data_IF_131607816065
#
_entry.id   IF_131607816065
#
_cell.length_a   1.000
_cell.length_b   1.000
_cell.length_c   1.000
_cell.angle_alpha   90.00
_cell.angle_beta   90.00
_cell.angle_gamma   90.00
#
_symmetry.space_group_name_H-M   'P 1'
#
loop_
_entity.id
_entity.type
_entity.pdbx_description
1 polymer ?
#
# COMPACT_ATOMS: atom_id res chain seq x y z
N UNK A 1 -12.99 -9.48 1.50
CA UNK A 1 -11.44 -9.88 1.39
C UNK A 1 -10.84 -9.43 -0.21
N UNK A 2 -9.66 -9.13 -0.19
CA UNK A 2 -8.95 -8.95 -1.31
C UNK A 2 -8.34 -10.12 -1.69
N UNK A 3 -8.23 -10.21 -3.44
CA UNK A 3 -6.96 -10.57 -4.04
C UNK A 3 -5.85 -10.01 -3.98
N UNK A 4 -4.81 -10.60 -3.74
CA UNK A 4 -3.52 -9.63 -4.31
C UNK A 4 -2.87 -10.44 -5.11
N UNK A 5 -2.88 -10.04 -6.59
CA UNK A 5 -2.56 -10.89 -7.99
C UNK A 5 -0.88 -10.16 -8.37
N UNK A 6 -0.26 -11.32 -8.89
CA UNK A 6 0.41 -10.77 -9.32
C UNK A 6 0.25 -9.82 -11.09
N UNK A 7 0.95 -8.99 -11.00
CA UNK A 7 0.91 -8.12 -12.44
C UNK A 7 0.75 -8.86 -13.80
N UNK A 8 -0.35 -8.64 -14.13
CA UNK A 8 -0.66 -8.59 -15.41
C UNK A 8 -1.17 -7.53 -16.66
N UNK A 9 -0.44 -6.92 -17.65
CA UNK A 9 -1.25 -6.08 -18.60
C UNK A 9 -2.59 -6.06 -18.63
N UNK A 10 -2.60 -7.41 -19.28
CA UNK A 10 -4.40 -7.83 -18.96
C UNK A 10 -5.53 -7.74 -18.11
N UNK A 11 -4.91 -7.43 -16.85
CA UNK A 11 -5.53 -7.12 -15.93
C UNK A 11 -5.38 -5.38 -15.67
N UNK A 12 -4.99 -4.61 -16.06
CA UNK A 12 -4.54 -3.19 -15.89
C UNK A 12 -5.91 -2.29 -16.19
N UNK A 13 -6.51 -2.71 -16.98
CA UNK A 13 -7.81 -2.11 -17.12
C UNK A 13 -9.13 -2.93 -17.02
N UNK A 14 -9.01 -3.58 -16.33
CA UNK A 14 -10.53 -4.35 -15.41
C UNK A 14 -11.24 -3.42 -14.88
N UNK A 15 -11.74 -3.68 -14.24
CA UNK A 15 -13.21 -2.91 -13.09
C UNK A 15 -12.77 -3.84 -11.85
N UNK A 16 -12.28 -2.72 -10.99
CA UNK A 16 -12.29 -3.31 -9.69
C UNK A 16 -10.75 -3.47 -9.47
N UNK A 17 -9.85 -3.98 -10.96
CA UNK A 17 -8.23 -4.15 -10.55
C UNK A 17 -7.82 -2.95 -10.02
N UNK A 18 -6.66 -2.44 -9.30
CA UNK A 18 -5.69 -1.36 -8.81
C UNK A 18 -4.27 -2.20 -8.72
N UNK A 19 -3.42 -1.32 -9.53
CA UNK A 19 -2.11 -1.43 -9.82
C UNK A 19 -1.43 -0.97 -8.36
N UNK A 20 -0.87 -1.48 -7.80
CA UNK A 20 -0.32 -0.97 -6.13
C UNK A 20 1.64 -0.84 -6.07
N UNK A 21 1.75 -0.95 -7.27
CA UNK A 21 2.99 -0.48 -7.41
C UNK A 21 3.74 1.61 -7.55
N UNK A 22 4.83 1.59 -8.02
CA UNK A 22 4.87 3.09 -8.39
C UNK A 22 4.62 3.82 -10.12
N UNK A 23 4.66 4.46 -10.09
CA UNK A 23 4.60 5.67 -11.28
C UNK A 23 5.99 5.27 -11.59
N UNK A 24 5.74 6.41 -13.20
CA UNK A 24 7.35 6.58 -13.81
C UNK A 24 8.26 7.69 -13.16
N UNK A 25 7.71 8.08 -12.50
CA UNK A 25 8.83 9.54 -11.41
C UNK A 25 8.39 8.45 -10.32
N UNK A 26 9.65 9.69 -9.39
CA UNK A 26 9.66 9.38 -7.96
C UNK A 26 8.93 10.47 -7.46
N UNK A 27 8.09 11.45 -7.74
CA UNK A 27 7.27 12.02 -7.18
C UNK A 27 5.89 11.57 -6.79
N UNK A 28 5.53 10.18 -8.26
CA UNK A 28 4.46 9.59 -8.60
C UNK A 28 4.58 8.28 -7.86
N UNK A 29 5.01 8.22 -6.44
CA UNK A 29 4.79 6.62 -5.73
C UNK A 29 3.55 6.21 -5.55
N UNK A 30 2.62 5.99 -6.50
CA UNK A 30 1.54 5.59 -6.53
C UNK A 30 0.46 5.26 -4.99
N UNK A 31 0.84 3.59 -5.09
CA UNK A 31 0.27 2.82 -3.97
C UNK A 31 2.00 1.94 -3.88
N UNK A 32 2.92 2.56 -4.34
CA UNK A 32 3.87 1.91 -4.18
C UNK A 32 5.07 1.88 -2.93
N UNK A 33 6.01 0.87 -2.51
CA UNK A 33 6.97 1.29 -1.73
C UNK A 33 7.46 2.60 -1.94
N UNK A 34 7.74 3.52 -0.75
CA UNK A 34 8.63 4.33 -1.24
C UNK A 34 10.57 4.29 -0.91
N UNK A 35 10.73 2.68 -0.34
CA UNK A 35 11.74 2.42 -0.31
C UNK A 35 12.28 1.42 -1.04
N UNK A 36 13.51 1.39 -1.70
CA UNK A 36 14.05 0.08 -2.54
C UNK A 36 15.44 -0.50 -2.70
N UNK A 37 15.54 -1.73 -2.65
CA UNK A 37 16.75 -2.13 -2.62
C UNK A 37 17.44 -2.06 -4.62
N UNK A 38 16.07 -2.25 -5.06
CA UNK A 38 16.33 -2.08 -6.58
C UNK A 38 16.58 -0.90 -7.46
N UNK A 39 17.01 -0.64 -8.17
CA UNK A 39 17.19 0.81 -9.04
C UNK A 39 16.04 0.92 -9.66
N UNK A 40 15.63 2.25 -9.54
CA UNK A 40 14.51 2.71 -10.30
C UNK A 40 14.41 4.55 -9.20
N UNK A 41 12.87 4.43 -9.37
CA UNK A 41 11.83 5.57 -9.17
C UNK A 41 11.24 5.28 -7.64
N UNK A 42 12.27 4.57 -6.52
CA UNK A 42 12.51 4.95 -5.06
C UNK A 42 12.79 6.22 -4.67
N UNK A 43 11.72 6.44 -3.77
CA UNK A 43 12.19 7.97 -3.08
C UNK A 43 13.72 7.82 -2.48
N UNK A 44 13.70 6.59 -1.20
CA UNK A 44 14.90 6.12 -0.46
C UNK A 44 15.21 4.83 -0.86
N UNK A 45 16.83 4.93 -1.08
CA UNK A 45 17.22 3.65 -1.65
C UNK A 45 17.90 3.15 0.00
N UNK A 46 17.44 1.17 -0.29
CA UNK A 46 18.04 0.91 1.11
C UNK A 46 18.36 -0.51 -0.18
N UNK A 47 19.39 -1.86 1.30
CA UNK A 47 19.78 -2.68 0.84
C UNK A 47 19.64 -3.64 0.68
N UNK A 48 18.85 -4.01 1.57
CA UNK A 48 18.35 -5.40 1.47
C UNK A 48 16.74 -5.22 1.28
N UNK A 49 16.34 -6.45 0.50
CA UNK A 49 14.42 -6.72 0.60
C UNK A 49 13.89 -6.42 1.99
N UNK A 50 14.53 -6.99 3.18
CA UNK A 50 14.20 -7.10 4.34
C UNK A 50 13.59 -5.65 4.78
N UNK A 51 15.06 -4.80 4.84
CA UNK A 51 15.01 -3.25 4.95
C UNK A 51 14.12 -2.70 4.27
N UNK A 52 13.65 -2.82 2.64
CA UNK A 52 12.55 -2.31 1.97
C UNK A 52 11.14 -2.40 2.73
N UNK A 53 11.35 -3.37 3.16
CA UNK A 53 9.65 -4.00 4.02
C UNK A 53 9.64 -3.53 5.14
N UNK A 54 10.52 -3.79 5.70
CA UNK A 54 10.55 -2.55 7.23
C UNK A 54 10.50 -1.46 7.33
N UNK A 55 11.07 -0.95 6.53
CA UNK A 55 10.90 0.68 5.78
C UNK A 55 9.52 1.17 6.20
N UNK A 56 8.94 0.44 5.22
CA UNK A 56 7.59 0.61 4.20
C UNK A 56 6.91 0.20 5.39
N UNK A 57 6.45 -0.54 5.99
CA UNK A 57 5.90 -0.86 7.70
C UNK A 57 5.95 -0.14 8.55
N UNK A 58 6.87 0.22 9.41
CA UNK A 58 6.92 1.51 10.09
C UNK A 58 7.16 3.14 9.14
N UNK A 59 7.37 3.26 8.63
CA UNK A 59 6.20 4.35 7.55
C UNK A 59 4.78 4.70 7.36
N UNK A 60 4.17 3.47 6.82
CA UNK A 60 3.19 3.50 6.82
C UNK A 60 2.48 3.56 8.41
N UNK A 61 3.25 2.72 9.33
CA UNK A 61 2.18 2.72 11.07
C UNK A 61 2.73 4.03 11.38
N UNK A 62 3.55 4.90 11.06
CA UNK A 62 3.53 6.48 11.11
C UNK A 62 2.38 7.75 10.49
N UNK A 63 2.02 7.28 9.11
CA UNK A 63 0.61 7.95 8.74
C UNK A 63 -0.59 7.21 9.11
N UNK A 64 -0.47 6.18 10.10
CA UNK A 64 -2.02 5.57 10.29
C UNK A 64 -1.98 6.48 11.69
N UNK A 65 -0.70 6.20 12.54
CA UNK A 65 -0.73 6.98 13.81
C UNK A 65 -1.50 8.07 13.56
N UNK A 66 -0.56 9.09 12.59
CA UNK A 66 -1.08 10.50 12.55
C UNK A 66 -2.66 10.60 11.73
N UNK A 67 -2.97 9.37 11.23
CA UNK A 67 -4.43 9.74 10.79
C UNK A 67 -5.44 10.01 12.10
N UNK A 68 -5.27 8.93 12.78
CA UNK A 68 -5.64 8.26 14.36
C UNK A 68 -6.00 9.22 15.14
N UNK A 69 -4.92 10.34 15.26
CA UNK A 69 -4.71 11.24 16.37
C UNK A 69 -4.82 12.26 16.26
N UNK A 70 -5.75 12.74 14.43
CA UNK A 70 -5.97 14.04 13.60
C UNK A 70 -4.35 14.62 13.38
N UNK A 71 -3.50 14.20 13.57
CA UNK A 71 -2.45 14.97 13.65
C UNK A 71 -1.42 15.03 12.25
N UNK A 72 -2.76 14.54 11.06
CA UNK A 72 -1.68 14.42 9.62
C UNK A 72 -1.08 15.44 9.31
N UNK A 73 -1.87 17.01 9.82
CA UNK A 73 -1.06 18.41 9.14
C UNK A 73 0.94 18.20 9.93
N UNK A 74 1.34 17.34 10.53
CA UNK A 74 2.46 17.23 10.81
C UNK A 74 3.05 16.30 9.44
N UNK A 75 2.95 15.97 8.71
CA UNK A 75 3.18 14.92 7.84
C UNK A 75 3.66 15.48 6.47
N UNK A 76 4.40 15.53 5.61
CA UNK A 76 5.03 16.28 4.77
C UNK A 76 4.43 15.85 3.51
N UNK A 77 4.54 16.97 2.33
CA UNK A 77 2.75 17.32 1.68
C UNK A 77 3.01 15.92 0.76
N UNK A 78 4.00 15.11 0.14
CA UNK A 78 3.46 13.91 -0.66
C UNK A 78 3.09 12.59 0.48
N UNK A 79 3.57 12.58 1.76
CA UNK A 79 2.76 12.06 2.55
C UNK A 79 1.41 11.83 3.08
N UNK A 80 1.13 13.05 2.92
CA UNK A 80 -0.60 13.49 3.14
C UNK A 80 -1.38 13.13 1.68
N UNK A 81 -0.54 13.31 0.82
CA UNK A 81 -1.23 12.58 -0.67
C UNK A 81 -1.43 11.09 -0.38
N UNK A 82 -0.55 10.43 -0.27
CA UNK A 82 0.24 8.61 -0.11
C UNK A 82 -1.22 8.43 0.85
N UNK A 83 -1.25 9.37 2.00
CA UNK A 83 -2.18 8.98 3.25
C UNK A 83 -3.59 9.10 2.47
N UNK A 84 -4.11 10.16 1.81
CA UNK A 84 -5.01 10.44 1.23
C UNK A 84 -5.75 9.32 -0.26
N UNK A 85 -4.68 8.64 -0.29
CA UNK A 85 -5.09 8.02 -1.39
C UNK A 85 -5.14 6.30 -0.68
N UNK A 86 -4.26 6.19 -0.05
CA UNK A 86 -4.63 4.53 1.14
C UNK A 86 -6.32 4.57 2.14
N UNK A 87 -6.68 6.41 2.36
CA UNK A 87 -8.08 6.11 2.93
C UNK A 87 -8.71 6.20 1.55
N UNK A 88 -9.50 6.71 0.57
CA UNK A 88 -9.71 6.57 -0.52
C UNK A 88 -9.84 5.10 -0.97
N UNK A 89 -8.57 4.34 -1.26
CA UNK A 89 -8.55 2.72 -1.17
C UNK A 89 -9.46 1.85 -0.31
N UNK A 90 -9.02 2.41 0.87
CA UNK A 90 -10.06 1.51 2.34
C UNK A 90 -11.54 1.99 1.73
N UNK A 91 -12.01 2.76 1.49
CA UNK A 91 -13.54 3.25 0.81
C UNK A 91 -13.85 2.41 -0.26
N UNK A 92 -13.11 2.66 -1.62
CA UNK A 92 -13.54 1.99 -2.48
C UNK A 92 -13.25 0.31 -2.33
N UNK A 93 -12.68 -0.29 -1.25
CA UNK A 93 -12.62 -1.63 -1.27
C UNK A 93 -13.81 -2.37 -0.16
N UNK A 94 -14.26 -1.00 0.69
CA UNK A 94 -15.69 -1.15 1.56
C UNK A 94 -16.51 -1.02 0.59
N UNK A 95 -16.15 -0.57 -0.29
CA UNK A 95 -18.11 -0.35 -1.13
C UNK A 95 -18.21 -1.13 -2.13
N UNK A 96 -17.22 -2.27 -2.74
CA UNK A 96 -16.48 -3.24 -3.54
C UNK A 96 -16.34 -2.66 -4.60
N UNK A 97 -16.11 -1.31 -4.97
CA UNK A 97 -15.42 -0.46 -6.21
C UNK A 97 -13.75 -0.83 -6.65
N UNK A 98 -13.21 -1.79 -5.78
CA UNK A 98 -11.58 -2.38 -5.64
C UNK A 98 -11.67 -3.96 -5.34
N UNK A 99 -11.65 -4.86 -5.97
CA UNK A 99 -11.69 -6.28 -5.94
C UNK A 99 -10.54 -7.15 -5.51
N UNK A 100 -9.51 -6.51 -6.67
CA UNK A 100 -8.18 -6.84 -6.75
C UNK A 100 -6.98 -6.08 -6.34
N UNK A 101 -6.16 -6.24 -6.13
CA UNK A 101 -4.74 -5.78 -5.88
C UNK A 101 -3.97 -5.94 -6.91
N UNK A 102 -2.89 -5.36 -7.75
CA UNK A 102 -2.11 -5.96 -8.88
C UNK A 102 -0.54 -5.85 -7.91
N UNK A 103 0.16 -6.69 -7.93
CA UNK A 103 2.01 -5.98 -7.67
C UNK A 103 2.57 -7.21 -8.30
N UNK A 104 3.94 -6.79 -8.58
CA UNK A 104 5.33 -7.33 -9.19
C UNK A 104 5.92 -8.62 -8.28
N UNK A 105 4.75 -8.46 -7.24
CA UNK A 105 5.43 -9.60 -6.48
C UNK A 105 5.15 -10.78 -6.32
N UNK A 106 3.67 -10.72 -5.79
CA UNK A 106 2.86 -12.54 -5.22
C UNK A 106 1.84 -12.65 -6.23
N UNK A 107 1.57 -14.00 -5.95
CA UNK A 107 -0.06 -13.98 -6.65
C UNK A 107 -0.40 -14.82 -5.34
N UNK A 108 -1.33 -13.98 -4.41
CA UNK A 108 -2.21 -14.52 -3.20
C UNK A 108 -3.99 -14.08 -3.28
N UNK A 109 -4.83 -15.34 -3.32
CA UNK A 109 -5.89 -15.31 -3.18
C UNK A 109 -6.87 -15.06 -2.24
N UNK A 110 -7.59 -14.02 -1.57
CA UNK A 110 -8.75 -13.95 -0.58
C UNK A 110 -7.45 -13.70 0.16
N UNK A 111 -6.59 -12.81 -0.15
CA UNK A 111 -5.51 -12.91 1.47
C UNK A 111 -6.30 -11.96 2.31
N UNK A 112 -5.93 -12.68 3.45
CA UNK A 112 -6.24 -12.08 4.95
C UNK A 112 -4.91 -11.77 5.74
N UNK A 113 -4.03 -10.51 6.44
CA UNK A 113 -3.57 -10.77 7.28
C UNK A 113 -3.48 -11.19 8.40
N UNK A 114 -2.77 -12.47 8.36
CA UNK A 114 -2.47 -13.41 9.48
C UNK A 114 -1.74 -12.73 10.66
N UNK A 115 -1.74 -12.57 11.58
CA UNK A 115 -1.01 -12.39 12.97
C UNK A 115 0.29 -12.75 12.80
N UNK A 116 0.97 -13.48 11.57
CA UNK A 116 2.21 -14.04 10.79
C UNK A 116 3.41 -12.18 10.68
N UNK A 117 4.29 -11.89 11.15
CA UNK A 117 5.02 -10.82 10.44
C UNK A 117 5.87 -11.19 9.32
N UNK A 118 5.07 -12.18 8.55
CA UNK A 118 6.43 -12.54 7.35
C UNK A 118 5.98 -11.63 6.08
N UNK A 119 5.38 -10.68 5.72
CA UNK A 119 5.50 -10.40 4.82
C UNK A 119 6.30 -10.37 3.87
N UNK A 120 5.79 -11.22 2.50
CA UNK A 120 6.35 -11.53 1.44
C UNK A 120 6.45 -10.23 0.50
N UNK A 121 5.36 -9.52 -0.23
CA UNK A 121 6.06 -7.99 -0.34
C UNK A 121 5.36 -6.92 0.12
N UNK A 122 5.07 -5.30 -0.28
CA UNK A 122 4.51 -4.43 0.29
C UNK A 122 3.29 -4.39 -0.01
N UNK A 123 2.29 -4.70 -1.22
CA UNK A 123 1.37 -4.87 -0.85
C UNK A 123 0.42 -5.70 -0.04
N UNK A 124 0.38 -6.41 0.56
CA UNK A 124 0.26 -7.33 1.90
C UNK A 124 0.29 -6.31 3.04
N UNK A 125 1.46 -5.68 3.10
CA UNK A 125 1.55 -4.16 4.39
C UNK A 125 0.77 -3.20 3.95
N UNK A 126 -0.05 -2.93 2.96
CA UNK A 126 -0.12 -1.76 2.27
C UNK A 126 -1.95 -2.45 2.94
N UNK A 127 -1.85 -2.85 2.40
CA UNK A 127 -3.38 -3.88 2.20
C UNK A 127 -3.85 -4.26 4.08
N UNK A 128 -3.07 -4.49 4.67
CA UNK A 128 -3.31 -4.57 6.45
C UNK A 128 -3.44 -3.44 6.94
N UNK A 129 -2.83 -2.20 6.29
CA UNK A 129 -3.26 -0.89 6.90
C UNK A 129 -4.41 -0.31 6.15
N UNK A 130 -4.56 -0.47 5.26
CA UNK A 130 -6.17 -0.38 4.31
C UNK A 130 -7.10 -0.87 5.60
N UNK A 131 -7.08 -2.45 5.85
CA UNK A 131 -7.91 -3.01 6.95
C UNK A 131 -8.20 -2.02 8.19
N UNK A 132 -7.00 -1.78 9.12
CA UNK A 132 -6.90 -0.80 10.06
C UNK A 132 -7.51 0.47 10.12
N UNK A 133 -7.73 1.03 8.43
CA UNK A 133 -8.60 2.49 8.41
C UNK A 133 -10.03 2.83 8.42
N UNK A 134 -10.24 0.71 7.71
CA UNK A 134 -11.78 0.87 7.85
C UNK A 134 -12.40 0.55 9.40
N UNK A 135 -11.25 -0.13 10.12
CA UNK A 135 -12.10 -0.47 11.38
C UNK A 135 -11.72 0.93 12.35
N UNK A 136 -10.93 1.81 11.62
CA UNK A 136 -11.09 3.47 12.56
C UNK A 136 -12.35 3.99 12.00
N UNK A 137 -12.38 3.96 10.73
CA UNK A 137 -13.82 4.42 10.33
C UNK A 137 -15.26 4.15 10.60
N UNK A 138 -15.16 2.97 11.19
CA UNK A 138 -16.16 2.17 11.70
C UNK A 138 -17.31 2.71 12.57
N UNK A 139 -16.22 3.07 13.92
CA UNK A 139 -15.87 3.69 14.94
C UNK A 139 -16.14 5.21 15.12
#
# INVERSE_FOLDING_TARGET
MINIRKYNSKLLNKPGVLYCGRGRTTEDIGFGNPFSHKPGTARFRVKTLAESLGCYEAWLYKLLKAYQQQQTRKLEGWERVYLRRVIKLAKDIENGIVTDLICFCIDLENYQPNGSNEYKCHTQILYKVVLQIQQINSH
#
